data_IF_376839886518
#
_entry.id   IF_376839886518
#
_cell.length_a   1.000
_cell.length_b   1.000
_cell.length_c   1.000
_cell.angle_alpha   90.00
_cell.angle_beta   90.00
_cell.angle_gamma   90.00
#
_symmetry.space_group_name_H-M   'P 1'
#
loop_
_entity.id
_entity.type
_entity.pdbx_description
1 polymer ?
#
# COMPACT_ATOMS: atom_id res chain seq x y z
N UNK A 1 19.86 -5.71 -36.41
CA UNK A 1 19.45 -6.78 -35.69
C UNK A 1 19.44 -5.95 -33.81
N UNK A 2 18.42 -4.81 -33.63
CA UNK A 2 17.87 -4.09 -32.09
C UNK A 2 18.65 -5.42 -31.41
N UNK A 3 19.50 -5.50 -30.36
CA UNK A 3 20.23 -6.19 -29.23
C UNK A 3 18.78 -6.15 -28.63
N UNK A 4 18.03 -6.95 -28.41
CA UNK A 4 16.60 -7.56 -27.38
C UNK A 4 17.60 -6.55 -25.90
N UNK A 5 17.29 -5.80 -25.63
CA UNK A 5 17.68 -5.61 -23.26
C UNK A 5 17.24 -6.52 -22.98
N UNK A 6 17.75 -7.74 -22.32
CA UNK A 6 16.98 -8.45 -21.45
C UNK A 6 16.63 -7.78 -20.08
N UNK A 7 14.86 -8.48 -20.36
CA UNK A 7 14.29 -7.34 -19.15
C UNK A 7 14.51 -7.14 -17.98
N UNK A 8 16.09 -8.23 -17.64
CA UNK A 8 16.38 -8.24 -16.42
C UNK A 8 17.57 -7.17 -15.57
N UNK A 9 18.07 -6.55 -16.87
CA UNK A 9 18.96 -5.67 -16.79
C UNK A 9 18.17 -4.28 -16.10
N UNK A 10 16.85 -4.02 -15.94
CA UNK A 10 16.37 -3.18 -15.13
C UNK A 10 16.45 -3.46 -13.59
N UNK A 11 16.82 -4.87 -13.39
CA UNK A 11 16.45 -4.62 -11.91
C UNK A 11 17.53 -4.61 -11.11
N UNK A 12 16.95 -3.31 -10.24
CA UNK A 12 18.34 -2.96 -8.84
C UNK A 12 18.79 -4.03 -8.30
N UNK A 13 19.49 -3.86 -7.23
CA UNK A 13 19.79 -5.20 -6.75
C UNK A 13 19.08 -5.35 -5.51
N UNK A 14 19.45 -6.56 -4.72
CA UNK A 14 18.02 -7.25 -4.05
C UNK A 14 18.44 -6.33 -2.67
N UNK A 15 17.65 -5.75 -2.21
CA UNK A 15 17.74 -4.87 -0.75
C UNK A 15 17.54 -6.35 0.43
N UNK A 16 18.79 -5.81 1.24
CA UNK A 16 18.79 -6.92 2.33
C UNK A 16 17.30 -6.73 3.05
N UNK A 17 16.71 -5.47 2.38
CA UNK A 17 14.63 -5.60 2.86
C UNK A 17 13.77 -6.59 2.49
N UNK A 18 14.21 -6.42 0.97
CA UNK A 18 13.51 -7.36 0.25
C UNK A 18 13.65 -8.85 0.18
N UNK A 19 14.68 -9.40 0.91
CA UNK A 19 15.21 -10.07 1.09
C UNK A 19 14.29 -10.73 2.41
N UNK A 20 14.72 -10.06 3.60
CA UNK A 20 14.13 -10.40 5.21
C UNK A 20 12.70 -10.26 4.95
N UNK A 21 11.54 -9.99 3.81
CA UNK A 21 10.19 -9.65 3.86
C UNK A 21 10.06 -10.79 3.09
N UNK A 22 10.68 -10.81 1.79
CA UNK A 22 10.57 -12.56 0.93
C UNK A 22 10.78 -13.61 2.13
N UNK A 23 11.81 -13.55 2.51
CA UNK A 23 12.07 -14.87 3.49
C UNK A 23 11.26 -15.32 4.51
N UNK A 24 10.49 -14.07 5.09
CA UNK A 24 9.68 -14.43 6.25
C UNK A 24 8.59 -14.33 5.69
N UNK A 25 7.49 -14.21 4.52
CA UNK A 25 6.43 -14.05 4.12
C UNK A 25 6.30 -15.34 3.46
N UNK A 26 7.19 -16.16 2.50
CA UNK A 26 7.49 -16.85 1.89
C UNK A 26 7.47 -18.44 2.34
N UNK A 27 8.00 -17.92 3.85
CA UNK A 27 8.20 -18.85 4.66
C UNK A 27 6.73 -20.14 5.07
N UNK A 28 6.19 -20.99 4.71
CA UNK A 28 5.24 -21.38 5.19
C UNK A 28 4.94 -21.79 6.66
N UNK A 29 6.03 -21.29 7.51
CA UNK A 29 5.46 -21.23 8.99
C UNK A 29 5.01 -19.73 9.41
N UNK A 30 5.12 -18.75 8.45
CA UNK A 30 4.75 -17.46 8.39
C UNK A 30 3.10 -17.37 9.11
N UNK A 31 2.18 -18.33 8.67
CA UNK A 31 0.56 -18.11 8.97
C UNK A 31 0.84 -18.71 10.39
N UNK A 32 1.38 -19.85 10.11
CA UNK A 32 0.84 -20.26 11.46
C UNK A 32 1.98 -19.75 12.98
N UNK A 33 2.69 -19.51 12.63
CA UNK A 33 3.10 -17.97 13.32
C UNK A 33 2.31 -17.37 14.26
N UNK A 34 1.84 -16.78 12.69
CA UNK A 34 0.73 -15.36 13.20
C UNK A 34 -0.33 -15.77 13.82
N UNK A 35 -0.80 -17.12 13.46
CA UNK A 35 -1.53 -17.80 14.34
C UNK A 35 -1.53 -18.47 15.93
N UNK A 36 0.04 -18.84 15.87
CA UNK A 36 0.12 -19.09 17.32
C UNK A 36 0.57 -17.73 18.17
N UNK A 37 0.87 -16.27 17.75
CA UNK A 37 0.90 -15.25 18.12
C UNK A 37 -0.93 -14.72 18.69
N UNK A 38 -1.26 -14.55 17.73
CA UNK A 38 -2.97 -14.06 17.91
C UNK A 38 -3.31 -14.80 18.84
N UNK A 39 -3.31 -16.03 19.11
CA UNK A 39 -4.16 -17.34 20.08
C UNK A 39 -3.36 -16.86 21.57
N UNK A 40 -2.16 -16.89 21.33
CA UNK A 40 -1.32 -16.46 22.82
C UNK A 40 -1.87 -14.68 23.21
N UNK A 41 -1.72 -13.90 22.28
CA UNK A 41 -2.58 -12.75 22.73
C UNK A 41 -4.06 -12.39 23.15
N UNK A 42 -5.07 -13.94 22.23
CA UNK A 42 -6.28 -13.85 22.68
C UNK A 42 -6.69 -14.21 23.86
N UNK A 43 -5.45 -15.25 24.51
CA UNK A 43 -5.80 -16.01 26.01
C UNK A 43 -4.57 -15.36 27.13
N UNK A 44 -3.68 -14.77 26.74
CA UNK A 44 -3.17 -14.21 28.16
C UNK A 44 -3.73 -13.02 28.40
N UNK A 45 -3.65 -12.93 29.77
CA UNK A 45 -4.24 -11.04 30.66
C UNK A 45 -2.42 -11.07 31.34
N UNK A 46 -1.20 -12.23 30.98
CA UNK A 46 -0.32 -12.29 31.35
C UNK A 46 0.85 -11.23 31.05
N UNK A 47 1.34 -10.32 31.92
CA UNK A 47 2.81 -9.05 31.17
C UNK A 47 4.04 -10.00 30.59
N UNK A 48 3.92 -10.92 31.11
CA UNK A 48 5.23 -12.32 30.54
C UNK A 48 5.10 -12.37 29.34
N UNK A 49 3.89 -13.39 28.97
CA UNK A 49 3.78 -14.06 27.92
C UNK A 49 3.98 -12.83 26.76
N UNK A 50 3.10 -11.65 27.13
CA UNK A 50 3.20 -10.83 26.08
C UNK A 50 5.05 -9.88 25.69
N UNK A 51 5.69 -9.76 26.90
CA UNK A 51 6.99 -9.47 26.86
C UNK A 51 7.80 -10.97 25.71
N UNK A 52 7.38 -11.96 26.14
CA UNK A 52 7.78 -13.12 25.31
C UNK A 52 7.70 -13.18 23.65
N UNK A 53 6.14 -12.47 23.47
CA UNK A 53 6.05 -12.89 22.20
C UNK A 53 6.52 -11.48 21.28
N UNK A 54 6.95 -10.46 22.42
CA UNK A 54 7.52 -8.86 21.52
C UNK A 54 8.85 -9.61 21.15
N UNK A 55 9.60 -10.44 21.64
CA UNK A 55 10.72 -10.81 21.49
C UNK A 55 11.11 -11.91 19.95
N UNK A 56 9.97 -12.27 19.33
CA UNK A 56 9.99 -13.00 18.25
C UNK A 56 10.35 -13.13 17.05
N UNK A 57 11.19 -13.52 16.40
CA UNK A 57 11.83 -12.58 14.90
C UNK A 57 10.69 -12.05 14.18
N UNK A 58 9.61 -13.03 14.01
CA UNK A 58 8.46 -12.90 13.01
C UNK A 58 7.64 -11.68 14.28
N UNK A 59 7.91 -11.10 15.08
CA UNK A 59 6.86 -9.89 15.73
C UNK A 59 8.00 -8.67 15.31
N UNK A 60 9.30 -9.24 15.43
CA UNK A 60 10.08 -7.87 14.38
C UNK A 60 9.74 -7.67 13.42
N UNK A 61 9.57 -8.75 12.21
CA UNK A 61 9.13 -8.64 10.90
C UNK A 61 7.98 -7.37 10.81
N UNK A 62 6.61 -8.45 11.75
CA UNK A 62 5.72 -7.19 11.58
C UNK A 62 5.85 -6.11 11.80
N UNK A 63 6.58 -5.82 13.26
CA UNK A 63 6.83 -4.31 13.55
C UNK A 63 7.50 -3.35 12.53
N UNK A 64 8.09 -4.48 11.53
CA UNK A 64 9.29 -3.40 10.82
C UNK A 64 8.35 -3.21 9.49
N UNK A 65 7.24 -3.55 8.72
CA UNK A 65 6.28 -3.57 8.10
C UNK A 65 5.60 -2.63 8.54
N UNK A 66 4.74 -2.63 9.47
CA UNK A 66 3.84 -1.99 10.22
C UNK A 66 4.22 -0.51 9.98
N UNK A 67 5.92 -0.24 10.78
CA UNK A 67 6.41 1.09 10.83
C UNK A 67 6.79 1.53 9.46
N UNK A 68 6.97 0.77 8.16
CA UNK A 68 7.34 0.95 6.78
C UNK A 68 6.23 1.75 6.07
N UNK A 69 4.85 0.82 6.44
CA UNK A 69 3.52 1.06 5.80
C UNK A 69 3.13 2.40 6.14
N UNK A 70 3.45 2.63 7.65
CA UNK A 70 2.52 4.06 8.44
C UNK A 70 3.64 5.05 8.07
N UNK A 71 4.87 4.98 7.75
CA UNK A 71 5.90 6.17 7.41
C UNK A 71 6.73 5.59 6.07
N UNK A 72 6.05 5.72 5.47
CA UNK A 72 7.32 6.04 3.51
C UNK A 72 8.43 6.91 3.45
N UNK A 73 9.48 6.15 3.19
CA UNK A 73 10.46 6.82 3.19
C UNK A 73 10.54 7.54 1.51
N UNK A 74 10.41 9.02 1.42
CA UNK A 74 10.43 9.50 0.26
C UNK A 74 11.49 9.70 -0.86
N UNK A 75 12.70 8.82 -0.40
CA UNK A 75 14.01 9.07 -0.55
C UNK A 75 14.43 7.57 -1.95
N UNK A 76 13.04 7.00 -1.54
CA UNK A 76 13.77 5.18 -2.66
C UNK A 76 11.98 5.37 -3.51
N UNK A 77 12.89 5.56 -5.36
CA UNK A 77 12.11 5.54 -6.46
C UNK A 77 12.34 4.53 -7.06
N UNK A 78 11.89 3.88 -7.71
CA UNK A 78 11.80 2.49 -8.63
C UNK A 78 11.01 1.25 -8.24
N UNK A 79 10.74 0.11 -9.24
CA UNK A 79 9.68 -0.23 -9.67
C UNK A 79 9.95 -1.79 -8.32
N UNK A 80 10.90 -1.97 -7.69
CA UNK A 80 10.88 -2.92 -6.47
C UNK A 80 10.56 -2.21 -5.61
N UNK A 81 10.37 -0.66 -4.95
CA UNK A 81 10.07 -0.39 -3.67
C UNK A 81 8.53 -0.07 -3.55
N UNK A 82 8.07 0.09 -5.27
CA UNK A 82 6.63 0.19 -5.30
C UNK A 82 6.09 -1.25 -4.48
N UNK A 83 6.58 -2.44 -5.36
CA UNK A 83 6.57 -3.93 -5.12
C UNK A 83 6.81 -4.22 -3.75
N UNK A 84 7.76 -3.85 -3.23
CA UNK A 84 8.22 -3.86 -1.24
C UNK A 84 6.52 -3.10 -0.51
N UNK A 85 6.25 -1.92 -1.13
CA UNK A 85 5.56 -1.41 -0.60
C UNK A 85 3.86 -1.97 -0.54
N UNK A 86 3.61 -2.34 -1.94
CA UNK A 86 2.66 -2.79 -2.21
C UNK A 86 2.46 -4.45 -1.34
N UNK A 87 3.36 -4.96 -1.06
CA UNK A 87 4.09 -6.12 -0.09
C UNK A 87 3.32 -5.97 0.98
N UNK A 88 3.91 -4.51 1.88
CA UNK A 88 3.54 -4.18 3.21
C UNK A 88 2.13 -4.29 3.29
N UNK A 89 1.33 -3.57 2.31
CA UNK A 89 0.09 -2.88 2.31
C UNK A 89 -0.84 -4.38 2.12
N UNK A 90 -0.68 -5.34 1.17
CA UNK A 90 -1.50 -6.63 1.74
C UNK A 90 -0.95 -7.36 2.54
N UNK A 91 -0.12 -7.00 3.60
CA UNK A 91 0.52 -7.88 4.82
C UNK A 91 -0.81 -7.05 5.92
N UNK A 92 -0.10 -5.95 5.58
CA UNK A 92 -1.06 -4.97 7.24
C UNK A 92 -2.44 -5.63 6.53
N UNK A 93 -3.47 -5.41 5.93
CA UNK A 93 -4.29 -5.36 5.21
C UNK A 93 -5.25 -7.20 5.53
N UNK A 94 -3.90 -7.76 5.83
CA UNK A 94 -4.14 -9.60 6.30
C UNK A 94 -4.44 -9.32 7.44
N UNK A 95 -3.51 -8.45 8.18
CA UNK A 95 -3.05 -8.94 9.83
C UNK A 95 -4.44 -7.93 10.40
N UNK A 96 -5.10 -6.80 9.69
CA UNK A 96 -6.15 -5.74 10.22
C UNK A 96 -7.12 -6.31 10.30
N UNK A 97 -7.64 -7.68 9.09
CA UNK A 97 -8.76 -7.74 8.95
C UNK A 97 -8.77 -9.06 9.62
N UNK A 98 -7.71 -9.86 9.71
CA UNK A 98 -8.14 -11.61 10.29
C UNK A 98 -7.21 -11.99 11.44
N UNK A 99 -6.11 -10.64 11.73
CA UNK A 99 -5.35 -11.11 12.83
C UNK A 99 -5.40 -9.36 14.01
N UNK A 100 -6.69 -8.55 13.88
CA UNK A 100 -6.85 -7.32 14.39
C UNK A 100 -5.86 -6.82 15.58
N UNK A 101 -6.25 -8.07 16.84
CA UNK A 101 -4.95 -8.30 18.42
C UNK A 101 -3.80 -8.13 17.96
N UNK A 102 -3.23 -8.92 16.83
CA UNK A 102 -1.50 -8.57 16.58
C UNK A 102 -1.53 -6.94 16.34
N UNK A 103 -2.55 -6.31 14.95
CA UNK A 103 -2.00 -4.83 14.89
C UNK A 103 -2.20 -4.18 15.83
N UNK A 104 -3.17 -4.13 17.08
CA UNK A 104 -3.45 -3.82 18.50
C UNK A 104 -2.12 -3.42 19.02
N UNK A 105 -1.31 -4.77 19.23
CA UNK A 105 -0.43 -5.16 20.24
C UNK A 105 0.76 -4.56 19.84
N UNK A 106 1.09 -5.00 18.46
CA UNK A 106 2.34 -4.56 17.50
C UNK A 106 2.25 -3.15 17.13
N UNK A 107 1.34 -2.62 16.47
CA UNK A 107 1.14 -0.94 16.28
C UNK A 107 2.37 -0.19 16.94
N UNK A 108 3.04 0.63 16.02
CA UNK A 108 3.94 1.81 16.57
C UNK A 108 2.79 2.59 17.55
N UNK A 109 3.48 2.98 19.05
CA UNK A 109 2.53 3.70 19.68
C UNK A 109 2.54 5.18 19.35
N UNK A 110 2.87 5.58 18.41
CA UNK A 110 2.19 7.14 17.99
C UNK A 110 1.30 7.18 16.97
N UNK A 111 0.38 5.92 16.69
CA UNK A 111 -0.39 5.71 15.51
C UNK A 111 -2.10 4.91 16.01
N UNK A 112 -2.80 6.12 15.16
CA UNK A 112 -3.75 5.89 15.91
C UNK A 112 -4.50 4.71 15.15
N UNK A 113 -5.52 3.89 15.41
CA UNK A 113 -6.80 2.82 14.91
C UNK A 113 -7.07 3.66 13.71
N UNK A 114 -7.25 5.04 13.96
CA UNK A 114 -7.92 5.79 12.31
C UNK A 114 -6.97 5.89 11.34
N UNK A 115 -5.58 6.26 11.72
CA UNK A 115 -4.94 6.66 10.78
C UNK A 115 -4.67 5.32 9.90
N UNK A 116 -4.28 4.14 10.46
CA UNK A 116 -4.50 2.94 9.65
C UNK A 116 -5.67 2.66 9.18
N UNK A 117 -6.99 2.75 9.38
CA UNK A 117 -7.99 2.69 8.35
C UNK A 117 -8.57 3.26 7.58
N UNK A 118 -7.64 4.84 7.85
CA UNK A 118 -7.78 6.00 6.52
C UNK A 118 -6.44 5.82 5.41
N UNK A 119 -5.29 4.70 5.68
CA UNK A 119 -3.99 4.48 5.08
C UNK A 119 -4.86 3.39 4.10
N UNK A 120 -5.08 2.59 4.76
CA UNK A 120 -5.69 1.20 4.29
C UNK A 120 -7.01 1.32 3.49
N UNK A 121 -8.00 2.40 3.75
CA UNK A 121 -8.83 2.96 2.80
C UNK A 121 -8.30 4.03 1.45
N UNK A 122 -7.05 4.46 1.62
CA UNK A 122 -6.65 5.57 0.50
C UNK A 122 -6.31 3.84 -0.46
N UNK A 123 -5.52 2.85 -0.01
CA UNK A 123 -4.61 1.63 -1.19
C UNK A 123 -5.82 1.20 -1.68
N UNK A 124 -7.11 0.90 -0.80
CA UNK A 124 -7.91 0.15 -1.36
C UNK A 124 -8.51 0.99 -2.81
N UNK A 125 -8.84 2.50 -2.53
CA UNK A 125 -8.99 3.24 -3.43
C UNK A 125 -8.41 3.34 -4.58
N UNK A 126 -7.07 3.39 -4.48
CA UNK A 126 -6.01 3.20 -6.05
C UNK A 126 -5.60 1.57 -6.36
N UNK A 127 -6.30 0.70 -5.26
CA UNK A 127 -6.00 -0.53 -6.47
C UNK A 127 -7.35 -0.61 -7.13
N UNK A 128 -8.43 0.33 -6.58
CA UNK A 128 -9.82 0.51 -7.57
C UNK A 128 -9.54 1.19 -8.70
N UNK A 129 -9.06 2.31 -8.80
CA UNK A 129 -7.91 3.10 -9.23
C UNK A 129 -7.70 1.97 -10.93
N UNK A 130 -6.24 1.42 -10.51
CA UNK A 130 -5.69 0.31 -10.99
C UNK A 130 -6.52 -0.77 -11.62
N UNK A 131 -7.09 -1.19 -11.22
CA UNK A 131 -8.15 -2.09 -11.68
C UNK A 131 -9.28 -1.55 -13.29
N UNK A 132 -9.78 -0.40 -12.80
CA UNK A 132 -10.61 0.15 -14.07
C UNK A 132 -9.47 0.69 -15.08
N UNK A 133 -8.21 1.04 -14.81
CA UNK A 133 -7.24 1.54 -15.75
C UNK A 133 -6.91 0.07 -16.60
N UNK A 134 -6.40 -1.11 -16.21
CA UNK A 134 -6.35 -2.12 -16.88
C UNK A 134 -7.51 -2.30 -17.79
N UNK A 135 -9.05 -1.98 -16.82
CA UNK A 135 -10.05 -2.46 -17.51
C UNK A 135 -10.55 -1.28 -19.42
N UNK A 136 -9.75 -0.64 -19.16
CA UNK A 136 -10.10 0.86 -20.11
C UNK A 136 -11.65 1.07 -19.88
N UNK A 137 -11.79 1.32 -18.73
CA UNK A 137 -13.13 1.64 -18.29
C UNK A 137 -13.47 3.11 -18.18
N UNK A 138 -13.54 4.48 -18.75
CA UNK A 138 -13.28 5.26 -19.31
C UNK A 138 -14.58 6.13 -17.98
N UNK A 139 -15.54 5.44 -17.59
CA UNK A 139 -16.31 5.83 -16.52
C UNK A 139 -15.90 5.00 -15.09
N UNK A 140 -15.87 3.76 -15.02
CA UNK A 140 -14.93 3.61 -13.74
C UNK A 140 -14.01 4.02 -13.11
N UNK A 141 -12.89 4.72 -14.49
CA UNK A 141 -11.69 5.34 -14.03
C UNK A 141 -11.74 7.12 -13.49
N UNK A 142 -12.79 7.35 -14.51
CA UNK A 142 -13.54 8.82 -13.68
C UNK A 142 -13.63 8.68 -12.26
N UNK A 143 -14.81 8.02 -12.14
CA UNK A 143 -15.03 8.17 -10.62
C UNK A 143 -14.49 7.71 -9.75
N UNK A 144 -12.93 6.69 -10.26
CA UNK A 144 -11.95 5.81 -9.27
C UNK A 144 -11.32 7.25 -8.88
N UNK A 145 -10.94 7.94 -10.04
CA UNK A 145 -10.04 9.34 -9.87
C UNK A 145 -10.53 10.10 -9.08
N UNK A 146 -11.96 10.73 -8.84
CA UNK A 146 -12.66 11.34 -8.08
C UNK A 146 -12.58 11.14 -6.91
N UNK A 147 -13.06 9.81 -6.25
CA UNK A 147 -12.86 9.38 -5.24
C UNK A 147 -11.26 9.07 -4.16
N UNK A 148 -10.69 9.32 -4.93
CA UNK A 148 -8.89 9.56 -4.51
C UNK A 148 -8.80 10.62 -4.44
N UNK A 149 -9.07 12.31 -4.57
CA UNK A 149 -9.11 13.24 -5.07
C UNK A 149 -10.05 13.69 -3.76
N UNK A 150 -11.35 13.23 -3.85
CA UNK A 150 -12.17 13.81 -2.57
C UNK A 150 -11.27 13.37 -1.24
N UNK A 151 -10.96 12.16 -1.39
CA UNK A 151 -10.48 11.61 0.10
C UNK A 151 -8.93 12.44 0.24
N UNK A 152 -8.70 12.28 -0.46
CA UNK A 152 -6.86 13.37 -0.05
C UNK A 152 -7.74 14.64 0.07
N UNK A 153 -8.32 15.28 -0.35
CA UNK A 153 -8.92 17.04 0.14
C UNK A 153 -9.41 16.50 1.61
N UNK A 154 -9.64 15.81 1.60
CA UNK A 154 -11.19 15.45 3.15
C UNK A 154 -9.61 15.57 4.21
N UNK A 155 -8.91 14.48 3.88
CA UNK A 155 -7.53 13.53 4.65
C UNK A 155 -6.04 14.59 5.15
N UNK A 156 -7.21 15.81 5.28
CA UNK A 156 -5.71 16.83 5.54
C UNK A 156 -4.40 15.79 6.51
N UNK A 157 -4.41 15.51 7.92
CA UNK A 157 -3.88 15.40 8.42
C UNK A 157 -3.33 13.49 7.78
N UNK A 158 -3.25 13.06 6.50
CA UNK A 158 -2.72 11.77 5.57
C UNK A 158 -2.09 12.79 4.45
N UNK A 159 -2.34 13.97 4.21
CA UNK A 159 -1.63 14.39 2.81
C UNK A 159 0.07 13.97 2.32
N UNK A 160 0.84 14.40 3.52
CA UNK A 160 2.32 13.89 3.74
C UNK A 160 2.23 12.32 3.04
N UNK A 161 1.39 11.34 4.02
CA UNK A 161 1.51 10.40 3.91
C UNK A 161 1.40 9.50 2.06
N UNK A 162 0.37 10.29 1.95
CA UNK A 162 -0.70 10.10 0.63
C UNK A 162 0.70 10.07 -0.96
N UNK A 163 1.33 11.61 -0.43
CA UNK A 163 2.56 12.33 -1.22
C UNK A 163 3.74 11.34 -1.64
N UNK A 164 3.83 11.07 -0.14
CA UNK A 164 5.19 9.84 -0.09
C UNK A 164 4.50 8.54 -1.13
N UNK A 165 3.74 8.00 -0.30
CA UNK A 165 2.79 6.82 -1.24
C UNK A 165 2.95 7.09 -2.90
N UNK A 166 2.28 8.06 -3.53
CA UNK A 166 1.94 8.06 -4.92
C UNK A 166 3.57 8.10 -5.58
N UNK A 167 4.18 9.18 -4.65
CA UNK A 167 5.89 9.25 -5.60
C UNK A 167 6.50 7.73 -5.61
N UNK A 168 6.18 6.73 -4.30
CA UNK A 168 7.12 5.82 -4.39
C UNK A 168 6.61 4.76 -5.45
N UNK A 169 5.40 4.63 -5.41
CA UNK A 169 4.37 3.59 -6.86
C UNK A 169 4.83 4.39 -7.96
N UNK A 170 4.08 5.49 -8.37
CA UNK A 170 4.29 6.14 -9.46
C UNK A 170 5.60 6.50 -10.02
N UNK A 171 6.23 7.05 -9.41
CA UNK A 171 7.24 8.04 -9.63
C UNK A 171 6.55 9.45 -10.39
N UNK A 172 5.15 9.59 -9.49
CA UNK A 172 4.38 10.90 -9.77
C UNK A 172 3.95 11.18 -8.94
N UNK A 173 3.31 12.75 -8.87
CA UNK A 173 2.95 13.42 -7.74
C UNK A 173 0.73 12.69 -7.96
N UNK A 174 0.64 13.47 -6.75
CA UNK A 174 -0.76 13.66 -6.69
C UNK A 174 -1.30 14.63 -7.93
N UNK A 175 -0.70 15.58 -7.77
CA UNK A 175 -0.59 16.65 -9.52
C UNK A 175 -0.89 15.70 -10.73
N UNK A 176 -0.18 14.89 -10.93
CA UNK A 176 -0.37 13.87 -12.04
C UNK A 176 -1.67 13.18 -12.13
N UNK A 177 -2.36 12.94 -11.11
CA UNK A 177 -3.70 11.98 -11.02
C UNK A 177 -4.81 13.35 -11.38
N UNK A 178 -4.33 14.70 -10.84
CA UNK A 178 -4.84 16.04 -11.42
C UNK A 178 -5.29 16.29 -12.81
N UNK A 179 -3.79 16.29 -13.12
CA UNK A 179 -3.60 16.39 -14.86
C UNK A 179 -4.16 15.30 -15.41
N UNK A 180 -4.12 14.01 -15.28
CA UNK A 180 -5.23 13.03 -15.80
C UNK A 180 -6.42 12.62 -15.97
N UNK A 181 -7.28 13.64 -14.71
CA UNK A 181 -8.61 13.81 -14.81
C UNK A 181 -8.79 14.87 -15.23
N UNK A 182 -8.33 16.10 -15.74
CA UNK A 182 -8.86 16.84 -16.68
C UNK A 182 -8.67 16.27 -18.45
N UNK A 183 -7.80 15.53 -18.77
CA UNK A 183 -7.40 15.08 -19.52
C UNK A 183 -8.59 14.18 -20.13
N UNK A 184 -9.01 13.30 -18.94
CA UNK A 184 -10.22 12.39 -19.42
C UNK A 184 -11.64 13.20 -20.00
N UNK A 185 -11.67 14.53 -18.84
CA UNK A 185 -12.37 15.09 -18.84
C UNK A 185 -13.13 16.16 -20.28
N UNK A 186 -11.60 16.43 -20.90
CA UNK A 186 -11.45 16.77 -22.36
C UNK A 186 -11.85 16.16 -23.23
N UNK A 187 -11.34 14.71 -22.97
CA UNK A 187 -11.57 13.81 -23.96
C UNK A 187 -13.37 13.54 -23.47
N UNK A 188 -13.64 13.75 -23.29
CA UNK A 188 -15.31 13.52 -23.30
C UNK A 188 -16.23 14.34 -23.22
N UNK A 189 -15.64 15.39 -23.30
CA UNK A 189 -16.31 16.87 -23.47
C UNK A 189 -16.22 17.30 -25.01
N UNK A 190 -15.19 16.51 -25.76
CA UNK A 190 -14.73 16.84 -27.25
C UNK A 190 -15.41 15.84 -27.86
N UNK A 191 -15.91 14.50 -27.82
CA UNK A 191 -16.76 13.83 -28.22
C UNK A 191 -18.41 14.17 -27.57
N UNK A 192 -18.53 14.34 -26.49
CA UNK A 192 -20.05 14.97 -26.79
C UNK A 192 -20.08 16.60 -27.56
N UNK A 193 -19.30 17.53 -27.95
CA UNK A 193 -18.77 18.18 -28.50
C UNK A 193 -19.28 17.47 -30.26
N UNK A 194 -18.53 16.23 -30.51
CA UNK A 194 -18.67 16.15 -31.62
C UNK A 194 -19.90 15.43 -32.23
N UNK A 195 -20.77 14.88 -30.85
CA UNK A 195 -22.23 14.55 -31.14
C UNK A 195 -23.24 15.29 -31.55
N UNK A 196 -22.92 16.54 -30.82
CA UNK A 196 -23.55 17.54 -30.92
C UNK A 196 -23.76 18.61 -32.50
N UNK A 197 -22.91 18.51 -33.14
CA UNK A 197 -22.32 19.19 -34.35
C UNK A 197 -22.39 17.79 -35.69
N UNK A 198 -22.91 16.78 -35.36
CA UNK A 198 -23.70 15.61 -36.31
C UNK A 198 -25.08 15.94 -36.30
#
# INVERSE_FOLDING_TARGET
>A
MENLKDPSDDLEEETERFTKIREHFINPSFLSDIKRIYTSLSISKGCELKKKIKNQEITLTVKFILEHFYKPQAKLSGKRQALEFLLDYYIVELLNTNYPKVINELKPKKIDHLVLQNQLTFMGLLLTLSKETVERSKEGMYKSIKNVLEFYDTQIGLQEWIDKFIEIISGHTIEGLWLTKESIICSFSSKAFKIWME
#
